data_IF_606057072681
#
_entry.id   IF_606057072681
#
_cell.length_a   1.000
_cell.length_b   1.000
_cell.length_c   1.000
_cell.angle_alpha   90.00
_cell.angle_beta   90.00
_cell.angle_gamma   90.00
#
_symmetry.space_group_name_H-M   'P 1'
#
loop_
_entity.id
_entity.type
_entity.pdbx_description
1 polymer ?
#
# COMPACT_ATOMS: atom_id res chain seq x y z
N UNK A 1 -0.19 2.65 -14.85
CA UNK A 1 -0.24 2.55 -13.66
C UNK A 1 -0.10 4.00 -13.32
N UNK A 2 -0.20 4.99 -12.52
CA UNK A 2 0.01 6.22 -12.06
C UNK A 2 -0.85 6.76 -11.59
N UNK A 3 -0.72 8.40 -10.80
CA UNK A 3 -1.78 8.85 -10.34
C UNK A 3 -3.18 9.49 -10.88
N UNK A 4 -4.51 8.60 -9.91
CA UNK A 4 -5.64 9.05 -10.00
C UNK A 4 -6.25 8.99 -8.97
N UNK A 5 -6.94 10.62 -9.00
CA UNK A 5 -8.07 10.70 -7.92
C UNK A 5 -9.13 9.82 -7.72
N UNK A 6 -9.05 9.46 -5.98
CA UNK A 6 -10.19 8.76 -5.61
C UNK A 6 -9.91 7.53 -5.49
N UNK A 7 -9.05 7.14 -6.55
CA UNK A 7 -8.45 5.47 -6.38
C UNK A 7 -7.60 4.71 -5.32
N UNK A 8 -7.34 4.01 -5.12
CA UNK A 8 -6.01 3.43 -4.04
C UNK A 8 -5.50 1.92 -4.59
N UNK A 9 -4.70 1.78 -4.06
CA UNK A 9 -3.77 0.26 -4.92
C UNK A 9 -3.46 -0.24 -3.90
N UNK A 10 -3.64 -1.08 -3.21
CA UNK A 10 -3.29 -2.14 -2.14
C UNK A 10 -2.67 -3.32 -2.55
N UNK A 11 -1.60 -3.72 -1.83
CA UNK A 11 -0.80 -4.74 -1.48
C UNK A 11 -0.60 -5.24 0.05
N UNK A 12 -0.85 -6.48 -0.33
CA UNK A 12 -0.70 -7.90 1.41
C UNK A 12 0.35 -8.31 1.68
N UNK A 13 0.52 -8.71 2.43
CA UNK A 13 0.85 -10.27 2.94
C UNK A 13 1.95 -10.64 3.88
N UNK A 14 2.60 -11.54 3.81
CA UNK A 14 3.65 -11.93 5.25
C UNK A 14 5.27 -11.99 4.75
N UNK A 15 5.98 -10.93 5.59
CA UNK A 15 7.31 -11.15 5.23
C UNK A 15 8.12 -11.56 6.73
N UNK A 16 8.40 -13.32 6.36
CA UNK A 16 9.12 -13.33 7.55
C UNK A 16 10.49 -13.06 8.02
N UNK A 17 11.12 -12.98 9.41
CA UNK A 17 12.33 -12.98 9.47
C UNK A 17 13.04 -12.09 9.27
N UNK A 18 12.15 -10.71 9.29
CA UNK A 18 12.79 -9.17 9.08
C UNK A 18 12.25 -8.77 10.39
N UNK A 19 13.23 -7.46 11.03
CA UNK A 19 12.67 -6.57 11.83
C UNK A 19 11.76 -5.31 11.04
N UNK A 20 11.40 -4.61 11.60
CA UNK A 20 10.66 -3.23 11.16
C UNK A 20 11.98 -2.48 10.75
N UNK A 21 12.89 -2.17 11.08
CA UNK A 21 14.08 -1.75 10.41
C UNK A 21 14.75 -2.15 9.45
N UNK A 22 14.40 -3.61 9.68
CA UNK A 22 14.75 -4.08 8.25
C UNK A 22 14.00 -4.16 6.66
N UNK A 23 12.60 -3.67 6.87
CA UNK A 23 11.51 -3.69 6.35
C UNK A 23 11.60 -2.29 6.33
N UNK A 24 11.74 -1.29 6.87
CA UNK A 24 11.90 0.01 6.28
C UNK A 24 13.31 0.49 5.16
N UNK A 25 14.48 -0.32 6.05
CA UNK A 25 15.71 -0.23 5.06
C UNK A 25 15.53 -0.82 3.57
N UNK A 26 15.44 -1.36 3.76
CA UNK A 26 15.80 -2.99 2.55
C UNK A 26 14.22 -2.79 1.87
N UNK A 27 13.35 -2.45 1.95
CA UNK A 27 11.88 -2.57 1.07
C UNK A 27 11.41 -0.86 0.96
N UNK A 28 11.26 -0.01 1.67
CA UNK A 28 11.06 1.05 1.83
C UNK A 28 11.85 2.59 1.20
N UNK A 29 12.81 2.39 1.68
CA UNK A 29 13.70 3.12 1.50
C UNK A 29 14.70 3.25 0.04
N UNK A 30 14.67 4.73 -0.44
CA UNK A 30 15.07 5.18 -1.41
C UNK A 30 16.55 5.21 -1.85
N UNK A 31 17.40 3.93 -2.54
CA UNK A 31 18.66 3.73 -2.75
C UNK A 31 19.50 5.40 -3.81
N UNK A 32 19.77 6.18 -3.57
CA UNK A 32 20.36 7.24 -4.35
C UNK A 32 21.41 6.95 -4.58
N UNK A 33 21.81 6.87 -5.85
CA UNK A 33 23.48 6.24 -6.01
C UNK A 33 24.44 7.70 -6.28
N UNK A 34 25.62 7.99 -5.35
CA UNK A 34 25.66 9.51 -5.60
C UNK A 34 26.67 9.68 -6.48
N UNK A 35 27.03 9.07 -7.42
CA UNK A 35 27.62 9.23 -8.93
C UNK A 35 27.33 8.71 -10.47
N UNK A 36 25.99 8.67 -10.29
CA UNK A 36 25.13 9.14 -11.25
C UNK A 36 23.63 9.45 -11.84
N UNK A 37 23.84 10.76 -12.26
CA UNK A 37 22.55 11.42 -12.13
C UNK A 37 21.05 10.51 -13.12
N UNK A 38 21.24 9.85 -13.25
CA UNK A 38 20.43 9.15 -14.06
C UNK A 38 19.42 7.67 -13.36
N UNK A 39 19.99 7.67 -12.45
CA UNK A 39 19.06 6.11 -11.04
C UNK A 39 18.26 7.11 -10.51
N UNK A 40 17.06 6.51 -11.08
CA UNK A 40 15.82 7.23 -10.01
C UNK A 40 16.31 6.25 -8.77
N UNK A 41 16.35 7.37 -7.48
CA UNK A 41 16.14 6.66 -6.43
C UNK A 41 14.50 6.06 -6.18
N UNK A 42 14.96 4.63 -6.75
CA UNK A 42 13.47 3.24 -6.55
C UNK A 42 14.29 2.81 -5.19
N UNK A 43 12.94 2.66 -4.13
CA UNK A 43 12.85 1.52 -3.19
C UNK A 43 12.60 0.05 -3.67
N UNK A 44 13.15 -1.04 -3.05
CA UNK A 44 12.94 -2.13 -3.58
C UNK A 44 11.46 -2.76 -3.83
N UNK A 45 10.65 -1.59 -3.13
CA UNK A 45 8.83 -2.15 -3.34
C UNK A 45 8.51 -1.91 -4.68
N UNK A 46 9.01 -0.46 -5.04
CA UNK A 46 8.94 0.11 -6.42
C UNK A 46 9.56 -0.62 -6.91
N UNK A 47 10.79 -1.11 -7.40
CA UNK A 47 11.03 -2.19 -8.41
C UNK A 47 10.60 -3.65 -8.45
N UNK A 48 10.03 -4.01 -7.39
CA UNK A 48 9.66 -5.39 -7.17
C UNK A 48 8.29 -5.28 -7.76
N UNK A 49 7.24 -4.47 -7.60
CA UNK A 49 5.90 -3.84 -7.99
C UNK A 49 6.18 -3.14 -9.30
N UNK A 50 6.96 -2.74 -9.69
CA UNK A 50 7.03 -1.79 -10.67
C UNK A 50 6.43 -0.91 -10.96
N UNK A 51 6.00 -0.17 -9.53
CA UNK A 51 4.65 1.03 -9.37
C UNK A 51 5.44 1.99 -9.85
N UNK A 52 6.91 2.43 -10.32
CA UNK A 52 7.19 4.05 -10.55
C UNK A 52 7.34 4.52 -9.38
N UNK A 53 7.60 5.76 -9.68
CA UNK A 53 7.37 6.93 -8.53
C UNK A 53 6.00 7.09 -7.78
N UNK A 54 5.41 7.73 -6.52
CA UNK A 54 4.55 7.82 -6.12
C UNK A 54 4.67 8.95 -4.94
N UNK A 55 3.37 9.94 -4.91
CA UNK A 55 3.91 10.67 -3.11
C UNK A 55 3.62 10.19 -2.44
N UNK A 56 5.03 10.26 -1.44
CA UNK A 56 5.03 9.57 -0.45
C UNK A 56 4.21 9.88 1.27
N UNK A 57 3.45 11.27 0.65
CA UNK A 57 2.28 11.63 1.29
C UNK A 57 0.58 11.28 1.30
N UNK A 58 0.78 10.29 -0.11
CA UNK A 58 -0.28 9.53 0.03
C UNK A 58 -0.31 7.72 0.15
N UNK A 59 0.33 7.61 0.99
CA UNK A 59 0.43 6.09 0.97
C UNK A 59 0.27 6.05 2.91
N UNK A 60 -0.24 4.87 3.04
CA UNK A 60 -0.27 3.82 4.29
C UNK A 60 1.11 2.78 3.92
N UNK A 61 1.84 2.91 4.83
CA UNK A 61 2.62 1.54 5.13
C UNK A 61 2.89 1.33 6.45
N UNK A 62 2.57 -0.25 6.24
CA UNK A 62 2.66 -0.77 7.90
C UNK A 62 3.41 -2.02 7.90
N UNK A 63 4.05 -2.45 9.18
CA UNK A 63 5.04 -3.73 9.02
C UNK A 63 4.72 -4.00 10.73
N UNK A 64 4.32 -5.25 11.28
CA UNK A 64 4.40 -5.66 12.55
C UNK A 64 5.33 -6.74 12.07
N UNK A 65 5.56 -7.37 13.56
CA UNK A 65 6.40 -8.91 13.08
C UNK A 65 5.26 -9.68 13.06
N UNK A 66 4.42 -9.91 13.52
CA UNK A 66 3.66 -11.29 14.10
C UNK A 66 2.03 -11.10 13.21
N UNK A 67 2.38 -11.43 12.07
CA UNK A 67 0.93 -11.68 11.36
C UNK A 67 -0.74 -11.57 12.22
N UNK A 68 -1.21 -10.71 11.91
CA UNK A 68 -2.58 -10.78 12.41
C UNK A 68 -3.56 -11.11 11.49
N UNK A 69 -4.62 -11.07 11.50
CA UNK A 69 -6.18 -11.37 10.94
C UNK A 69 -5.53 -9.78 9.87
N UNK A 70 -6.16 -9.89 8.40
CA UNK A 70 -5.71 -9.07 7.29
C UNK A 70 -7.40 -8.08 7.71
N UNK A 71 -8.05 -8.56 8.40
CA UNK A 71 -9.64 -7.74 8.71
C UNK A 71 -9.12 -6.81 9.89
N UNK A 72 -8.19 -7.34 10.69
CA UNK A 72 -7.92 -6.46 11.80
C UNK A 72 -7.01 -5.44 11.09
N UNK A 73 -6.09 -5.81 10.49
CA UNK A 73 -4.81 -5.28 10.21
C UNK A 73 -4.83 -3.62 9.18
N UNK A 74 -6.29 -4.04 8.76
CA UNK A 74 -6.69 -3.13 7.46
C UNK A 74 -7.51 -1.90 8.03
N UNK A 75 -7.75 -2.39 9.67
CA UNK A 75 -8.71 -0.91 10.28
C UNK A 75 -7.74 0.50 10.22
N UNK A 76 -6.66 -0.03 10.57
CA UNK A 76 -5.62 1.40 10.94
C UNK A 76 -4.97 1.81 9.70
N UNK A 77 -5.84 1.44 8.47
CA UNK A 77 -5.28 2.17 7.22
C UNK A 77 -6.51 3.39 7.13
N UNK A 78 -5.92 4.48 6.57
CA UNK A 78 -6.46 5.52 6.65
C UNK A 78 -7.98 5.64 5.22
N UNK A 79 -8.87 5.87 6.08
CA UNK A 79 -10.48 5.83 5.32
C UNK A 79 -10.71 4.59 4.58
N UNK A 80 -9.88 3.26 6.04
CA UNK A 80 -10.66 2.19 5.44
C UNK A 80 -12.22 1.62 5.48
N UNK A 81 -12.87 2.58 5.97
CA UNK A 81 -14.02 2.09 6.00
C UNK A 81 -15.25 2.59 4.76
N UNK A 82 -14.37 3.04 4.21
CA UNK A 82 -14.42 3.45 2.20
C UNK A 82 -14.46 2.08 1.56
N UNK A 83 -13.19 1.49 1.82
CA UNK A 83 -13.06 0.37 0.82
C UNK A 83 -13.07 -1.49 1.60
N UNK A 84 -12.90 -1.11 3.05
CA UNK A 84 -12.53 -2.96 3.63
C UNK A 84 -13.39 -3.40 3.35
N UNK A 85 -14.40 -3.42 3.21
CA UNK A 85 -15.38 -4.59 2.94
C UNK A 85 -15.00 -5.50 1.11
N UNK A 86 -14.96 -4.56 0.27
CA UNK A 86 -14.50 -5.22 -0.91
C UNK A 86 -12.96 -5.71 -0.89
N UNK A 87 -11.99 -5.16 0.18
CA UNK A 87 -10.56 -5.30 0.03
C UNK A 87 -10.95 -6.86 0.42
N UNK A 88 -11.58 -7.13 1.76
CA UNK A 88 -11.00 -7.92 2.29
C UNK A 88 -11.92 -9.09 2.43
N UNK A 89 -12.83 -8.97 0.97
CA UNK A 89 -13.49 -10.43 -0.09
C UNK A 89 -12.21 -10.41 -1.04
N UNK A 90 -11.68 -9.40 -1.34
CA UNK A 90 -10.85 -9.89 -2.10
C UNK A 90 -9.20 -10.94 -1.75
N UNK A 91 -8.71 -10.00 -0.57
CA UNK A 91 -7.93 -10.68 0.46
C UNK A 91 -8.68 -12.10 0.50
N UNK A 92 -9.47 -12.40 0.94
CA UNK A 92 -10.37 -14.01 0.92
C UNK A 92 -10.23 -14.74 -0.09
N UNK A 93 -10.62 -14.39 -0.44
CA UNK A 93 -10.70 -15.02 -2.63
C UNK A 93 -9.56 -15.43 -2.76
N UNK A 94 -8.05 -14.27 -2.56
CA UNK A 94 -6.76 -14.68 -2.89
C UNK A 94 -5.66 -15.39 -1.49
N UNK A 95 -6.68 -15.79 -0.60
CA UNK A 95 -6.37 -16.48 0.54
C UNK A 95 -5.38 -15.93 1.65
N UNK A 96 -5.48 -14.65 1.56
CA UNK A 96 -5.08 -13.74 2.72
C UNK A 96 -5.64 -13.50 3.88
N UNK A 97 -5.71 -14.39 4.47
CA UNK A 97 -6.25 -14.61 5.79
C UNK A 97 -5.85 -13.78 7.21
N UNK A 98 -4.11 -13.68 6.82
CA UNK A 98 -3.14 -13.01 8.13
C UNK A 98 -2.17 -12.23 7.07
N UNK A 99 -1.72 -11.49 8.02
CA UNK A 99 -0.70 -10.62 6.94
C UNK A 99 0.04 -9.98 8.00
N UNK A 100 1.29 -9.32 7.74
CA UNK A 100 1.98 -8.63 8.88
C UNK A 100 2.77 -7.22 8.10
N UNK A 101 2.26 -7.38 6.82
CA UNK A 101 2.81 -5.70 5.96
C UNK A 101 1.32 -5.77 4.73
N UNK A 102 1.20 -4.39 4.78
CA UNK A 102 0.06 -3.74 4.13
C UNK A 102 0.59 -2.07 3.67
N UNK A 103 0.35 -1.89 2.39
CA UNK A 103 0.63 -1.09 1.53
C UNK A 103 -0.44 -0.65 0.53
N UNK A 104 -0.68 0.51 0.63
CA UNK A 104 -1.64 1.47 0.25
C UNK A 104 -1.36 2.38 -0.25
N UNK A 105 -1.58 2.66 -1.87
CA UNK A 105 -1.13 4.21 -1.87
C UNK A 105 -2.43 4.74 -2.69
N UNK A 106 -2.63 5.68 -2.29
CA UNK A 106 -3.74 6.67 -2.69
C UNK A 106 -3.61 7.51 -3.36
N UNK A 107 -4.66 7.89 -4.21
CA UNK A 107 -4.90 8.80 -5.60
C UNK A 107 -3.78 8.37 -6.59
N UNK A 108 -3.62 6.58 -6.87
CA UNK A 108 -2.96 5.81 -7.75
C UNK A 108 -3.20 4.51 -7.93
N UNK A 109 -3.70 4.61 -9.09
CA UNK A 109 -4.06 3.71 -10.06
C UNK A 109 -2.74 2.47 -10.28
N UNK A 110 -2.39 1.31 -9.47
CA UNK A 110 -1.70 0.42 -10.48
C UNK A 110 -2.50 -0.48 -10.77
N UNK A 111 -1.96 -0.88 -12.47
CA UNK A 111 -2.30 -1.92 -13.06
C UNK A 111 -1.36 -3.12 -13.02
N UNK A 112 -2.10 -4.63 -12.84
CA UNK A 112 -1.13 -5.37 -12.49
C UNK A 112 -0.87 -6.09 -14.16
N UNK A 113 0.33 -6.25 -13.97
CA UNK A 113 1.30 -6.76 -15.15
C UNK A 113 1.09 -8.39 -15.53
N UNK A 114 0.27 -9.27 -16.30
CA UNK A 114 0.47 -10.18 -16.02
C UNK A 114 2.04 -11.55 -16.17
N UNK A 115 2.88 -10.92 -16.75
CA UNK A 115 3.68 -11.10 -16.80
C UNK A 115 5.22 -11.14 -15.93
N UNK A 116 4.27 -10.39 -14.54
CA UNK A 116 5.42 -10.25 -13.83
C UNK A 116 5.39 -11.07 -12.43
N UNK A 117 4.85 -11.86 -12.37
CA UNK A 117 4.06 -12.95 -11.35
C UNK A 117 5.22 -13.75 -11.32
N UNK A 118 5.87 -13.44 -10.37
CA UNK A 118 7.39 -14.22 -10.07
C UNK A 118 6.97 -14.92 -8.64
N UNK A 119 7.12 -16.38 -8.80
CA UNK A 119 7.12 -17.30 -7.40
C UNK A 119 7.25 -17.08 -6.21
N UNK A 120 8.41 -15.64 -6.48
CA UNK A 120 8.86 -14.35 -5.16
C UNK A 120 8.16 -13.84 -4.58
N UNK A 121 6.95 -13.11 -4.82
CA UNK A 121 7.02 -11.89 -4.21
C UNK A 121 6.11 -11.85 -2.87
N UNK A 122 6.73 -11.49 -2.45
CA UNK A 122 6.13 -11.07 -0.90
C UNK A 122 5.38 -10.88 -0.58
N UNK A 123 4.87 -9.89 -1.09
CA UNK A 123 3.41 -9.11 -1.23
C UNK A 123 2.53 -9.44 -2.26
N UNK A 124 1.33 -9.65 -1.91
CA UNK A 124 0.18 -9.99 -3.13
C UNK A 124 -0.35 -8.48 -3.66
N UNK A 125 -0.62 -8.28 -4.51
CA UNK A 125 -0.97 -7.29 -5.59
C UNK A 125 -2.91 -7.69 -5.14
N UNK A 126 -3.70 -6.75 -3.92
CA UNK A 126 -4.61 -7.22 -3.88
C UNK A 126 -6.14 -6.40 -4.81
N UNK A 127 -5.44 -5.25 -5.58
CA UNK A 127 -6.29 -4.69 -6.88
C UNK A 127 -6.09 -3.06 -6.49
N UNK A 128 -6.71 -2.04 -7.58
CA UNK A 128 -6.90 -1.13 -6.94
C UNK A 128 -8.46 -0.59 -7.32
N UNK A 129 -8.95 0.12 -5.73
CA UNK A 129 -10.31 -0.22 -5.36
C UNK A 129 -10.35 1.85 -5.62
N UNK A 130 -11.71 2.28 -5.67
CA UNK A 130 -12.16 3.71 -5.10
C UNK A 130 -12.29 3.82 -3.72
N UNK A 131 -12.33 4.78 -3.02
CA UNK A 131 -12.06 5.09 -1.71
C UNK A 131 -12.72 6.68 -1.31
N UNK A 132 -12.95 7.08 -0.57
CA UNK A 132 -13.41 8.43 -0.12
C UNK A 132 -13.20 8.67 1.07
N UNK A 133 -12.80 9.85 0.51
CA UNK A 133 -11.82 10.65 1.97
C UNK A 133 -13.14 11.16 3.37
N UNK A 134 -13.13 10.51 4.47
CA UNK A 134 -13.95 10.46 5.16
C UNK A 134 -13.65 11.57 6.62
N UNK A 135 -14.38 12.93 6.06
CA UNK A 135 -14.30 14.10 7.09
C UNK A 135 -15.08 14.34 8.32
N UNK A 136 -14.68 13.91 9.50
CA UNK A 136 -15.60 14.14 10.59
C UNK A 136 -16.38 15.31 10.18
N UNK A 137 -18.10 14.91 11.15
CA UNK A 137 -18.46 15.52 11.11
C UNK A 137 -18.45 16.89 11.64
N UNK A 138 -17.70 17.17 12.44
CA UNK A 138 -16.91 18.15 13.42
C UNK A 138 -16.21 19.48 11.96
N UNK A 139 -15.49 18.32 11.33
CA UNK A 139 -14.79 19.79 10.39
C UNK A 139 -15.43 19.78 9.37
N UNK A 140 -16.44 18.93 9.29
CA UNK A 140 -17.32 19.87 7.73
C UNK A 140 -18.31 20.97 8.45
N UNK A 141 -18.83 20.67 9.58
CA UNK A 141 -19.50 22.06 10.53
C UNK A 141 -18.72 23.07 10.87
N UNK A 142 -17.19 22.83 10.56
CA UNK A 142 -16.55 24.38 10.85
C UNK A 142 -16.16 24.60 8.93
N UNK A 143 -16.19 23.74 8.05
CA UNK A 143 -15.73 24.45 6.64
C UNK A 143 -17.25 25.26 6.25
N UNK A 144 -18.31 24.48 6.61
CA UNK A 144 -19.61 25.40 5.99
C UNK A 144 -20.45 26.22 6.95
N UNK A 145 -19.58 26.72 8.08
CA UNK A 145 -19.79 27.94 8.79
C UNK A 145 -19.00 29.00 7.93
N UNK A 146 -19.76 29.70 7.44
CA UNK A 146 -19.42 30.67 6.69
C UNK A 146 -20.77 31.57 6.80
#
# INVERSE_FOLDING_TARGET
>A
MGEKKGILSIWAGTISDITYEQFRDDWMEEKYNTGNSDIEGFSKFMQVYNTGWYDHDFQDIRFIEKPILFSEFIKDCSYYESYADTVIEVANKKKIHTCNVIIVLFDFEHQEVKDQITENQALSFLGSFPYKVILSKEFLDILNKK
#
